data_IF_017223155054
#
_entry.id   IF_017223155054
#
_cell.length_a   1.000
_cell.length_b   1.000
_cell.length_c   1.000
_cell.angle_alpha   90.00
_cell.angle_beta   90.00
_cell.angle_gamma   90.00
#
_symmetry.space_group_name_H-M   'P 1'
#
loop_
_entity.id
_entity.type
_entity.pdbx_description
1 polymer ?
#
# COMPACT_ATOMS: atom_id res chain seq x y z
N UNK A 1 -3.50 -59.68 -63.65
CA UNK A 1 -3.26 -61.06 -64.03
C UNK A 1 -2.41 -61.86 -62.72
N UNK A 2 -3.27 -63.05 -62.42
CA UNK A 2 -2.44 -63.78 -61.32
C UNK A 2 -0.95 -64.47 -61.26
N UNK A 3 -0.68 -64.70 -60.52
CA UNK A 3 0.55 -65.45 -59.54
C UNK A 3 1.97 -65.15 -59.06
N UNK A 4 2.19 -65.02 -58.19
CA UNK A 4 2.19 -66.19 -56.89
C UNK A 4 3.39 -67.02 -56.97
N UNK A 5 4.43 -66.78 -56.26
CA UNK A 5 5.15 -67.37 -55.22
C UNK A 5 6.12 -68.51 -56.16
N UNK A 6 7.10 -68.92 -55.39
CA UNK A 6 7.97 -69.77 -54.81
C UNK A 6 9.66 -69.74 -54.66
N UNK A 7 10.14 -70.18 -53.67
CA UNK A 7 10.68 -70.53 -52.61
C UNK A 7 12.08 -70.80 -53.17
N UNK A 8 12.52 -71.56 -51.82
CA UNK A 8 14.06 -71.86 -51.92
C UNK A 8 15.09 -71.08 -51.43
N UNK A 9 15.73 -70.89 -50.55
CA UNK A 9 16.03 -72.52 -49.21
C UNK A 9 17.43 -71.81 -48.98
N UNK A 10 17.90 -72.32 -47.51
CA UNK A 10 19.47 -71.24 -46.99
C UNK A 10 20.10 -72.42 -46.96
N UNK A 11 21.26 -72.14 -47.74
CA UNK A 11 22.55 -72.21 -47.11
C UNK A 11 23.81 -71.73 -48.01
N UNK A 12 24.81 -71.71 -46.88
CA UNK A 12 26.38 -71.45 -46.75
C UNK A 12 27.04 -70.54 -47.66
N UNK A 13 27.79 -69.25 -47.35
CA UNK A 13 28.48 -69.06 -46.30
C UNK A 13 29.74 -67.68 -46.12
N UNK A 14 30.37 -67.12 -45.15
CA UNK A 14 30.43 -65.63 -45.10
C UNK A 14 31.84 -65.83 -46.13
N UNK A 15 31.55 -64.58 -46.60
CA UNK A 15 33.20 -64.21 -46.23
C UNK A 15 32.84 -62.65 -45.43
N UNK A 16 33.58 -62.31 -43.83
CA UNK A 16 33.59 -61.18 -43.11
C UNK A 16 33.99 -60.38 -44.36
N UNK A 17 33.18 -58.69 -43.79
CA UNK A 17 34.05 -57.33 -44.54
C UNK A 17 34.41 -56.34 -43.32
N UNK A 18 35.12 -55.90 -43.32
CA UNK A 18 36.07 -55.04 -42.74
C UNK A 18 34.81 -54.12 -42.14
N UNK A 19 35.06 -53.55 -40.73
CA UNK A 19 34.44 -52.44 -39.91
C UNK A 19 34.53 -50.91 -40.53
N UNK A 20 33.84 -50.49 -41.17
CA UNK A 20 33.69 -49.53 -41.07
C UNK A 20 33.19 -48.44 -39.80
N UNK A 21 33.79 -47.15 -39.80
CA UNK A 21 33.42 -46.54 -38.54
C UNK A 21 31.73 -46.24 -37.79
N UNK A 22 31.79 -46.74 -36.69
CA UNK A 22 30.12 -46.19 -36.26
C UNK A 22 30.10 -44.49 -36.92
N UNK A 23 29.46 -44.15 -37.02
CA UNK A 23 28.28 -42.87 -36.89
C UNK A 23 28.28 -42.53 -35.56
N UNK A 24 29.29 -41.88 -34.97
CA UNK A 24 28.87 -40.93 -33.56
C UNK A 24 27.28 -40.43 -33.93
N UNK A 25 26.24 -40.82 -33.48
CA UNK A 25 25.06 -40.20 -32.93
C UNK A 25 25.41 -39.25 -32.09
N UNK A 26 25.29 -37.61 -32.79
CA UNK A 26 25.94 -36.41 -32.18
C UNK A 26 23.93 -36.62 -31.14
N UNK A 27 24.39 -35.91 -29.90
CA UNK A 27 23.45 -35.84 -28.90
C UNK A 27 22.35 -34.97 -29.17
N UNK A 28 21.04 -35.52 -29.27
CA UNK A 28 19.81 -34.50 -29.69
C UNK A 28 19.79 -33.50 -28.35
N UNK A 29 19.69 -32.52 -28.88
CA UNK A 29 19.71 -31.02 -28.33
C UNK A 29 18.69 -31.35 -27.15
N UNK A 30 18.27 -31.19 -26.27
CA UNK A 30 16.97 -31.60 -24.96
C UNK A 30 16.99 -29.88 -24.92
N UNK A 31 16.04 -29.33 -26.10
CA UNK A 31 15.14 -28.00 -25.58
C UNK A 31 14.59 -27.98 -24.47
N UNK A 32 15.77 -27.44 -23.62
CA UNK A 32 15.33 -26.83 -22.22
C UNK A 32 14.06 -25.81 -22.39
N UNK A 33 12.73 -25.87 -21.77
CA UNK A 33 11.80 -24.92 -22.04
C UNK A 33 13.00 -23.57 -21.40
N UNK A 34 12.60 -22.37 -22.07
CA UNK A 34 13.15 -21.42 -21.30
C UNK A 34 11.96 -21.47 -19.98
N UNK A 35 13.20 -20.71 -18.86
CA UNK A 35 12.41 -20.50 -17.98
C UNK A 35 11.45 -19.48 -17.98
N UNK A 36 9.94 -20.01 -17.52
CA UNK A 36 8.91 -18.92 -18.19
C UNK A 36 9.18 -17.87 -16.77
N UNK A 37 9.77 -16.43 -17.11
CA UNK A 37 9.69 -15.58 -16.59
C UNK A 37 8.13 -15.07 -15.93
N UNK A 38 8.07 -15.57 -14.71
CA UNK A 38 6.28 -15.25 -14.10
C UNK A 38 7.13 -13.52 -14.17
N UNK A 39 5.58 -12.78 -15.04
CA UNK A 39 5.83 -11.36 -14.53
C UNK A 39 5.62 -11.35 -12.66
N UNK A 40 6.39 -10.30 -12.41
CA UNK A 40 6.76 -10.30 -11.04
C UNK A 40 5.40 -9.55 -10.84
N UNK A 41 4.14 -10.14 -9.69
CA UNK A 41 2.91 -9.80 -9.34
C UNK A 41 2.70 -8.28 -9.14
N UNK A 42 1.70 -8.05 -10.41
CA UNK A 42 1.54 -6.44 -10.17
C UNK A 42 0.70 -6.06 -8.86
N UNK A 43 0.87 -5.11 -8.55
CA UNK A 43 0.24 -4.46 -7.06
C UNK A 43 -1.12 -4.12 -7.99
N UNK A 44 -2.03 -4.35 -6.65
CA UNK A 44 -3.60 -4.09 -7.17
C UNK A 44 -3.59 -2.17 -7.35
N UNK A 45 -3.99 -2.22 -8.50
CA UNK A 45 -4.31 -0.56 -8.67
C UNK A 45 -5.63 -0.19 -8.56
N UNK A 46 -5.95 1.02 -8.35
CA UNK A 46 -7.42 1.40 -8.53
C UNK A 46 -7.51 2.99 -8.55
N UNK A 47 -6.74 4.18 -8.80
CA UNK A 47 -6.40 5.10 -9.19
C UNK A 47 -4.90 5.19 -10.10
N UNK A 48 -5.42 5.71 -11.03
CA UNK A 48 -4.41 6.74 -12.18
C UNK A 48 -4.67 8.27 -11.99
N UNK A 49 -3.19 8.82 -10.71
CA UNK A 49 -3.41 10.16 -10.81
C UNK A 49 -1.84 10.09 -10.52
N UNK A 50 -0.77 11.35 -11.32
CA UNK A 50 0.18 12.11 -10.91
C UNK A 50 0.07 12.92 -9.59
N UNK A 51 0.58 12.15 -8.84
CA UNK A 51 0.60 13.76 -7.33
C UNK A 51 1.80 13.58 -7.00
N UNK A 52 1.70 15.11 -6.33
CA UNK A 52 3.15 15.64 -5.18
C UNK A 52 2.53 15.89 -3.48
N UNK A 53 3.65 15.00 -3.20
CA UNK A 53 3.14 15.13 -1.27
C UNK A 53 4.26 16.33 -1.09
N UNK A 54 3.98 17.00 0.02
CA UNK A 54 4.77 17.49 0.42
C UNK A 54 5.05 17.65 2.25
N UNK A 55 6.18 17.17 3.21
CA UNK A 55 6.30 17.07 4.38
C UNK A 55 6.73 18.19 5.07
N UNK A 56 5.90 18.51 6.52
CA UNK A 56 6.32 18.94 7.28
C UNK A 56 8.07 19.71 7.48
N UNK A 57 8.74 18.53 7.12
CA UNK A 57 10.08 18.82 7.09
C UNK A 57 10.91 19.95 5.71
N UNK A 58 9.60 20.05 4.77
CA UNK A 58 9.53 20.76 3.63
C UNK A 58 10.21 19.87 2.60
N UNK A 59 10.70 18.27 2.67
CA UNK A 59 10.65 17.47 1.40
C UNK A 59 9.56 17.01 0.80
N UNK A 60 9.78 16.65 -0.81
CA UNK A 60 8.56 16.69 -1.12
C UNK A 60 8.98 14.50 -1.54
N UNK A 61 7.97 13.91 -2.10
CA UNK A 61 7.62 13.17 -2.78
C UNK A 61 6.68 13.01 -3.86
N UNK A 62 6.85 12.54 -5.08
CA UNK A 62 6.35 12.54 -6.12
C UNK A 62 6.42 11.33 -7.44
N UNK A 63 4.88 11.24 -7.67
CA UNK A 63 4.91 9.99 -8.55
C UNK A 63 3.58 10.06 -8.93
N UNK A 64 3.83 8.57 -9.61
CA UNK A 64 2.20 8.09 -10.32
C UNK A 64 1.41 7.20 -8.85
N UNK A 65 0.10 8.05 -8.81
CA UNK A 65 -0.15 7.29 -7.27
C UNK A 65 -1.15 6.07 -8.04
N UNK A 66 -0.88 5.09 -7.94
CA UNK A 66 -1.57 3.59 -8.21
C UNK A 66 -2.52 2.98 -7.19
N UNK A 67 -3.32 3.53 -6.27
CA UNK A 67 -3.56 3.08 -5.43
C UNK A 67 -3.98 3.61 -3.83
N UNK A 68 -5.13 4.27 -3.61
CA UNK A 68 -5.89 5.08 -2.50
C UNK A 68 -6.43 3.84 -1.59
N UNK A 69 -6.10 4.20 -0.03
CA UNK A 69 -6.84 3.12 0.75
C UNK A 69 -7.29 4.32 1.77
N UNK A 70 -7.91 3.75 2.71
CA UNK A 70 -8.87 4.71 4.06
C UNK A 70 -8.82 3.80 5.35
N UNK A 71 -8.56 4.19 6.15
CA UNK A 71 -9.03 2.83 7.02
C UNK A 71 -10.31 3.30 7.81
N UNK A 72 -11.36 2.23 8.11
CA UNK A 72 -12.35 1.71 8.49
C UNK A 72 -12.72 2.73 9.28
N UNK A 73 -11.89 2.85 10.64
CA UNK A 73 -11.79 3.55 11.87
C UNK A 73 -10.77 4.37 12.06
N UNK A 74 -11.15 5.98 12.90
CA UNK A 74 -10.47 6.89 13.33
C UNK A 74 -9.85 6.52 13.98
N UNK A 75 -8.90 5.04 14.37
CA UNK A 75 -7.72 5.01 15.22
C UNK A 75 -6.57 4.40 14.44
N UNK A 76 -6.98 4.24 12.47
CA UNK A 76 -5.90 4.17 11.49
C UNK A 76 -5.23 3.06 11.56
N UNK A 77 -5.42 2.14 12.61
CA UNK A 77 -5.07 0.66 12.65
C UNK A 77 -4.28 0.09 11.76
N UNK A 78 -3.20 -0.11 12.04
CA UNK A 78 -2.67 -1.53 11.06
C UNK A 78 -3.07 -3.07 10.96
N UNK A 79 -4.23 -2.96 11.36
CA UNK A 79 -4.86 -4.33 11.87
C UNK A 79 -5.83 -5.07 10.85
N UNK A 80 -5.53 -4.50 9.46
CA UNK A 80 -5.91 -4.77 8.38
C UNK A 80 -7.49 -4.49 7.71
N UNK A 81 -8.41 -3.36 8.31
CA UNK A 81 -9.14 -3.12 7.94
C UNK A 81 -9.10 -1.31 7.08
N UNK A 82 -8.37 -1.64 5.97
CA UNK A 82 -8.48 -0.56 4.50
C UNK A 82 -9.07 -1.01 4.28
N UNK A 83 -9.53 0.10 3.67
CA UNK A 83 -11.09 0.33 2.54
C UNK A 83 -10.18 0.74 1.49
N UNK A 84 -10.62 -0.09 -0.04
CA UNK A 84 -10.37 0.58 -1.02
C UNK A 84 -11.85 1.05 -2.27
N UNK A 85 -11.69 1.13 -3.41
CA UNK A 85 -12.18 2.12 -4.20
C UNK A 85 -14.06 1.92 -4.05
N UNK A 86 -13.80 0.57 -4.23
CA UNK A 86 -15.75 -0.01 -4.10
C UNK A 86 -16.11 0.28 -2.45
N UNK A 87 -15.62 0.72 -1.45
CA UNK A 87 -16.30 1.04 -0.19
C UNK A 87 -15.93 2.99 0.01
N UNK A 88 -15.82 3.48 -0.99
CA UNK A 88 -16.41 5.11 -0.66
C UNK A 88 -15.15 5.64 -0.06
N UNK A 89 -14.01 5.30 -1.24
CA UNK A 89 -12.81 6.19 -1.34
C UNK A 89 -12.91 7.84 -1.97
N UNK A 90 -13.92 8.75 -0.67
CA UNK A 90 -14.27 10.00 -1.48
C UNK A 90 -13.71 10.98 -0.12
N UNK A 91 -13.31 12.19 -0.05
CA UNK A 91 -12.95 12.92 0.55
C UNK A 91 -14.05 13.68 1.04
N UNK A 92 -14.59 13.90 2.02
CA UNK A 92 -15.98 14.66 2.84
C UNK A 92 -15.64 16.20 3.05
N UNK A 93 -16.35 16.70 2.12
CA UNK A 93 -16.05 18.24 1.84
C UNK A 93 -16.99 18.97 2.89
N UNK A 94 -16.63 20.19 3.47
CA UNK A 94 -17.92 20.97 3.94
C UNK A 94 -17.31 23.05 3.75
N UNK A 95 -18.44 23.52 3.93
CA UNK A 95 -18.58 24.97 4.39
C UNK A 95 -18.77 25.10 5.33
N UNK A 96 -18.16 26.72 5.53
CA UNK A 96 -18.74 27.28 7.13
C UNK A 96 -19.69 27.68 7.24
N UNK A 97 -20.70 27.13 6.35
CA UNK A 97 -21.99 27.71 6.31
C UNK A 97 -23.22 26.62 6.09
N UNK A 98 -22.37 25.11 6.52
CA UNK A 98 -22.73 24.19 6.66
C UNK A 98 -23.52 22.98 5.61
N UNK A 99 -22.63 23.34 4.02
CA UNK A 99 -22.62 22.81 3.04
C UNK A 99 -21.77 21.30 3.25
N UNK A 100 -22.39 20.47 2.43
CA UNK A 100 -21.40 19.47 2.57
C UNK A 100 -21.61 18.64 1.35
N UNK A 101 -20.46 18.06 0.87
CA UNK A 101 -20.26 16.97 -0.06
C UNK A 101 -19.33 15.52 -0.17
N UNK A 102 -19.22 14.51 -0.67
CA UNK A 102 -18.47 14.01 -1.17
C UNK A 102 -17.64 13.86 -2.38
N UNK A 103 -16.18 13.98 -2.76
CA UNK A 103 -15.66 14.63 -3.25
C UNK A 103 -14.72 13.41 -4.05
N UNK A 104 -14.56 12.41 -4.78
CA UNK A 104 -13.52 11.62 -5.45
C UNK A 104 -12.19 12.63 -5.48
N UNK A 105 -11.04 11.82 -4.65
CA UNK A 105 -9.81 12.11 -5.55
C UNK A 105 -9.69 12.57 -6.83
N UNK A 106 -9.91 12.14 -7.87
CA UNK A 106 -10.02 12.49 -9.38
C UNK A 106 -10.02 13.71 -9.17
N UNK A 107 -11.32 14.48 -8.47
CA UNK A 107 -11.47 15.85 -8.55
C UNK A 107 -10.92 16.67 -7.73
N UNK A 108 -10.17 16.27 -7.08
CA UNK A 108 -9.03 17.40 -5.87
C UNK A 108 -8.27 17.65 -6.67
N UNK A 109 -7.89 19.29 -6.38
CA UNK A 109 -6.44 19.31 -7.31
C UNK A 109 -5.44 19.71 -6.13
N UNK A 110 -6.06 20.01 -4.96
CA UNK A 110 -5.15 20.51 -3.88
C UNK A 110 -5.74 19.88 -2.80
N UNK A 111 -4.65 19.48 -1.76
CA UNK A 111 -5.26 19.56 -0.23
C UNK A 111 -4.13 20.49 0.67
N UNK A 112 -4.17 20.97 1.62
CA UNK A 112 -3.40 22.29 2.22
C UNK A 112 -3.68 21.56 3.83
N UNK A 113 -3.02 21.35 4.62
CA UNK A 113 -3.32 20.22 5.90
C UNK A 113 -2.11 21.06 6.69
N UNK A 114 -2.59 21.65 8.21
CA UNK A 114 -2.55 23.04 8.51
C UNK A 114 -2.11 22.06 10.41
N UNK A 115 -1.29 21.78 11.56
CA UNK A 115 -1.53 21.52 12.61
C UNK A 115 -1.57 22.36 13.35
N UNK A 116 -2.26 23.73 12.71
CA UNK A 116 -2.41 24.75 13.38
C UNK A 116 -1.36 24.74 15.20
N UNK A 117 -2.19 25.74 16.19
CA UNK A 117 -1.68 25.59 17.43
C UNK A 117 -1.59 24.37 18.08
N UNK A 118 -0.44 23.44 18.10
CA UNK A 118 -0.03 22.59 18.43
C UNK A 118 -1.08 22.17 20.10
N UNK A 119 -2.16 21.90 19.99
CA UNK A 119 -2.54 21.51 21.03
C UNK A 119 -2.98 19.45 21.50
N UNK A 120 -2.55 19.02 22.37
CA UNK A 120 -2.59 17.52 22.48
C UNK A 120 -3.82 16.96 23.37
N UNK A 121 -4.29 16.38 22.37
CA UNK A 121 -5.65 15.75 22.85
C UNK A 121 -5.01 14.30 23.13
N UNK A 122 -4.96 13.68 24.57
CA UNK A 122 -4.66 12.38 24.74
C UNK A 122 -5.68 11.47 25.31
N UNK A 123 -6.31 10.29 25.01
CA UNK A 123 -6.99 9.54 25.34
C UNK A 123 -6.11 7.90 25.55
N UNK A 124 -6.60 6.92 26.69
CA UNK A 124 -6.61 5.68 26.30
C UNK A 124 -7.77 4.83 26.06
N UNK A 125 -7.98 3.82 25.40
CA UNK A 125 -8.95 2.55 25.27
C UNK A 125 -8.88 1.17 26.27
N UNK A 126 -9.73 0.85 26.92
CA UNK A 126 -9.60 0.17 27.99
C UNK A 126 -10.26 -1.21 26.87
N UNK A 127 -10.71 -0.88 25.73
CA UNK A 127 -11.44 -1.92 25.05
C UNK A 127 -10.32 -3.33 24.65
N UNK A 128 -9.47 -2.30 24.43
CA UNK A 128 -7.82 -2.96 24.84
C UNK A 128 -7.23 -3.72 25.47
N UNK A 129 -6.43 -5.24 25.55
CA UNK A 129 -5.76 -5.46 26.85
C UNK A 129 -4.65 -6.11 26.25
N UNK A 130 -3.35 -5.22 26.45
CA UNK A 130 -2.85 -4.32 27.34
C UNK A 130 -3.67 -2.98 26.63
N UNK A 131 -3.94 -2.03 27.50
CA UNK A 131 -4.95 -0.41 27.12
C UNK A 131 -3.61 0.00 25.82
N UNK A 132 -4.92 0.50 25.20
CA UNK A 132 -3.85 1.46 24.42
C UNK A 132 -4.30 2.43 24.07
N UNK A 133 -2.91 3.81 24.07
CA UNK A 133 -3.03 5.13 24.31
C UNK A 133 -3.00 5.61 22.74
N UNK A 134 -3.51 6.64 23.05
CA UNK A 134 -3.42 7.64 21.89
C UNK A 134 -3.09 9.08 21.84
N UNK A 135 -2.15 9.94 21.08
CA UNK A 135 -2.54 11.44 21.28
C UNK A 135 -2.74 11.59 20.05
N UNK A 136 -3.89 12.96 19.89
CA UNK A 136 -3.61 13.39 18.39
C UNK A 136 -3.39 15.04 18.51
N UNK A 137 -3.28 15.84 17.62
CA UNK A 137 -3.15 17.53 17.13
C UNK A 137 -4.31 17.36 15.67
N UNK A 138 -5.24 18.44 16.15
CA UNK A 138 -6.23 18.71 15.38
C UNK A 138 -5.72 19.23 13.82
N UNK A 139 -6.12 19.48 13.02
CA UNK A 139 -5.35 19.83 11.62
C UNK A 139 -6.68 20.93 11.27
N UNK A 140 -6.21 21.89 10.63
CA UNK A 140 -6.77 22.71 9.88
C UNK A 140 -6.69 22.29 8.38
N UNK A 141 -7.92 21.79 7.24
CA UNK A 141 -6.97 21.60 6.59
C UNK A 141 -8.53 21.70 5.36
N UNK A 142 -8.07 22.21 4.04
CA UNK A 142 -8.67 22.64 3.16
C UNK A 142 -8.21 22.04 2.16
N UNK A 143 -9.41 21.82 0.56
CA UNK A 143 -9.20 21.26 -0.47
C UNK A 143 -9.75 22.45 -1.47
N UNK A 144 -8.82 22.26 -2.47
CA UNK A 144 -9.20 22.57 -3.94
C UNK A 144 -9.95 21.80 -4.66
N UNK A 145 -10.60 22.15 -5.30
CA UNK A 145 -11.62 21.00 -6.39
C UNK A 145 -10.53 21.49 -7.96
N UNK A 146 -11.08 20.55 -8.34
CA UNK A 146 -10.31 21.06 -10.11
C UNK A 146 -11.22 22.47 -11.15
N UNK A 147 -12.86 22.13 -10.42
CA UNK A 147 -13.60 23.23 -10.87
C UNK A 147 -13.32 24.58 -10.37
N UNK A 148 -11.56 24.64 -9.12
CA UNK A 148 -11.47 25.63 -8.62
C UNK A 148 -12.70 26.28 -7.24
N UNK A 149 -13.13 25.52 -6.77
CA UNK A 149 -13.65 25.50 -5.33
C UNK A 149 -13.01 25.13 -4.34
N UNK A 150 -13.37 26.08 -3.22
CA UNK A 150 -12.60 25.71 -1.70
C UNK A 150 -13.07 25.34 -0.86
N UNK A 151 -12.65 24.13 -0.11
CA UNK A 151 -13.58 23.69 1.39
C UNK A 151 -13.00 23.26 2.19
N UNK A 152 -13.41 23.29 3.20
CA UNK A 152 -12.92 22.29 4.58
C UNK A 152 -12.57 20.98 4.01
N UNK A 153 -11.48 20.56 4.87
CA UNK A 153 -11.80 18.79 4.54
C UNK A 153 -12.41 18.26 6.18
N UNK A 154 -12.86 17.62 6.50
CA UNK A 154 -14.13 16.82 7.97
C UNK A 154 -13.59 15.68 7.29
N UNK A 155 -12.35 14.83 6.90
CA UNK A 155 -12.57 13.49 7.21
C UNK A 155 -11.62 13.43 8.07
N UNK A 156 -12.28 12.23 9.00
CA UNK A 156 -11.09 11.84 10.55
C UNK A 156 -10.41 10.62 9.88
N UNK A 157 -10.37 10.30 9.07
CA UNK A 157 -9.73 8.80 8.56
C UNK A 157 -8.46 9.58 7.90
N UNK A 158 -7.71 8.06 8.66
CA UNK A 158 -6.14 7.64 8.10
C UNK A 158 -6.42 7.51 6.09
N UNK A 159 -5.46 8.05 6.02
CA UNK A 159 -5.25 7.74 4.22
C UNK A 159 -4.30 6.51 3.62
N UNK A 160 -3.79 6.44 2.54
CA UNK A 160 -2.55 5.35 2.41
C UNK A 160 -2.82 5.80 0.80
N UNK A 161 -1.57 6.45 0.85
CA UNK A 161 -1.56 6.81 -1.28
C UNK A 161 -0.33 5.53 -0.87
N UNK A 162 -0.50 4.55 -2.50
CA UNK A 162 0.54 3.76 -2.92
C UNK A 162 1.13 4.47 -3.92
N UNK A 163 2.09 4.93 -4.23
CA UNK A 163 3.10 5.42 -5.05
C UNK A 163 3.72 4.51 -6.40
N UNK A 164 3.72 4.14 -7.23
CA UNK A 164 5.28 3.80 -7.57
C UNK A 164 6.40 3.77 -7.64
N UNK A 165 6.85 2.46 -7.29
CA UNK A 165 8.24 2.57 -7.63
C UNK A 165 8.93 1.73 -8.41
N UNK A 166 10.42 1.85 -8.96
CA UNK A 166 10.78 1.20 -9.01
C UNK A 166 10.90 -0.47 -9.05
N UNK A 167 10.22 -1.10 -8.16
CA UNK A 167 9.84 -2.45 -7.92
C UNK A 167 8.60 -2.31 -7.62
N UNK A 168 7.53 -2.86 -9.30
CA UNK A 168 6.29 -2.69 -9.24
C UNK A 168 5.75 -3.53 -8.38
N UNK A 169 6.17 -4.65 -7.50
CA UNK A 169 6.07 -5.44 -5.96
C UNK A 169 5.77 -4.47 -4.89
N UNK A 170 6.62 -3.68 -5.12
CA UNK A 170 6.78 -3.05 -3.59
C UNK A 170 6.50 -1.11 -4.08
N UNK A 171 5.32 -0.96 -3.55
CA UNK A 171 4.97 0.74 -3.97
C UNK A 171 5.22 1.53 -3.43
N UNK A 172 5.69 2.58 -2.87
CA UNK A 172 6.05 3.36 -1.52
C UNK A 172 4.73 3.71 -1.13
N UNK A 173 4.46 3.71 -0.23
CA UNK A 173 3.61 3.92 1.01
C UNK A 173 3.72 5.00 1.78
N UNK A 174 2.57 5.91 1.73
CA UNK A 174 2.30 7.69 2.63
C UNK A 174 1.12 6.94 3.10
N UNK A 175 1.53 7.04 4.29
CA UNK A 175 0.08 7.48 5.41
C UNK A 175 -0.06 8.45 5.98
N UNK A 176 -1.53 9.29 6.09
CA UNK A 176 -1.43 10.76 6.73
C UNK A 176 -2.94 10.87 7.09
N UNK A 177 -3.05 11.72 7.87
CA UNK A 177 -3.98 12.09 8.53
C UNK A 177 -4.54 13.37 7.68
N UNK A 178 -6.21 13.71 7.51
CA UNK A 178 -6.20 14.73 6.84
C UNK A 178 -7.42 15.78 7.69
N UNK A 179 -7.97 15.97 8.90
CA UNK A 179 -8.37 16.71 9.91
C UNK A 179 -7.47 16.53 11.21
N UNK A 180 -6.95 15.52 11.38
CA UNK A 180 -5.90 14.95 12.62
C UNK A 180 -5.00 14.52 12.72
N UNK A 181 -3.93 14.87 13.46
CA UNK A 181 -2.68 13.95 13.06
C UNK A 181 -2.22 12.88 14.86
N UNK A 182 -2.35 11.45 14.69
CA UNK A 182 -2.50 10.97 15.37
C UNK A 182 -1.83 9.84 15.63
N UNK A 183 -0.75 9.68 16.94
CA UNK A 183 -0.04 8.11 17.21
C UNK A 183 -0.71 7.62 18.30
N UNK A 184 -0.43 6.32 18.18
CA UNK A 184 -1.08 5.21 18.83
C UNK A 184 0.09 4.16 19.63
N UNK A 185 -0.22 3.87 20.78
CA UNK A 185 0.48 3.12 21.40
C UNK A 185 -0.15 1.71 22.00
N UNK A 186 -0.01 0.70 21.89
CA UNK A 186 -0.33 0.01 23.27
C UNK A 186 0.28 -0.67 24.13
N UNK A 187 0.10 -0.57 25.16
CA UNK A 187 0.52 -0.69 26.80
C UNK A 187 1.56 -1.99 26.71
N UNK A 188 2.27 -2.03 27.49
CA UNK A 188 3.02 -3.06 27.49
C UNK A 188 2.56 -4.88 29.20
N UNK A 189 1.59 -3.33 29.61
CA UNK A 189 1.31 -3.90 31.16
C UNK A 189 -0.52 -4.24 30.98
N UNK A 190 -0.58 -5.93 31.16
CA UNK A 190 -1.95 -6.05 31.07
C UNK A 190 -2.68 -5.44 32.24
N UNK A 191 -3.86 -5.00 31.87
CA UNK A 191 -4.32 -4.65 33.38
C UNK A 191 -5.79 -5.23 33.68
N UNK A 192 -5.58 -5.67 35.06
CA UNK A 192 -6.72 -6.58 35.33
C UNK A 192 -7.73 -5.89 36.46
N UNK A 193 -8.68 -5.93 36.70
CA UNK A 193 -10.01 -5.86 37.16
C UNK A 193 -9.45 -5.88 39.02
N UNK A 194 -8.69 -4.34 39.73
CA UNK A 194 -8.84 -4.19 40.66
C UNK A 194 -6.97 -3.49 40.70
N UNK A 195 -6.82 -3.74 39.75
CA UNK A 195 -5.72 -2.45 39.91
C UNK A 195 -5.71 -1.14 40.40
N UNK A 196 -5.06 -0.90 41.20
CA UNK A 196 -5.15 1.09 41.45
C UNK A 196 -4.45 1.82 40.53
N UNK A 197 -5.40 2.63 39.78
CA UNK A 197 -4.85 3.38 39.39
C UNK A 197 -3.97 2.95 37.78
N UNK A 198 -4.66 2.09 36.84
CA UNK A 198 -3.95 1.42 35.87
C UNK A 198 -3.17 2.24 34.85
N UNK A 199 -3.96 3.76 34.92
CA UNK A 199 -3.52 5.04 33.79
C UNK A 199 -1.58 4.75 33.61
N UNK A 200 -1.23 4.35 32.72
CA UNK A 200 0.66 4.57 32.36
C UNK A 200 0.47 6.02 31.68
N UNK A 201 1.12 7.30 32.64
CA UNK A 201 0.78 8.48 32.25
C UNK A 201 2.69 8.71 31.61
N UNK A 202 3.33 7.82 31.62
CA UNK A 202 4.59 8.06 30.60
C UNK A 202 4.60 7.76 28.99
N UNK A 203 3.93 6.54 28.89
CA UNK A 203 2.93 7.09 27.31
C UNK A 203 2.46 7.59 27.21
N UNK A 204 1.51 8.76 27.95
CA UNK A 204 1.59 10.41 27.21
C UNK A 204 2.38 10.75 26.79
N UNK A 205 3.09 11.35 27.62
CA UNK A 205 4.54 12.03 27.07
C UNK A 205 4.88 11.40 26.01
N UNK A 206 5.53 10.04 26.01
CA UNK A 206 5.81 9.48 25.08
C UNK A 206 5.50 9.75 23.42
N UNK A 207 3.69 9.80 23.75
CA UNK A 207 3.26 9.72 22.21
C UNK A 207 3.26 11.12 22.32
N UNK A 208 3.16 12.01 22.92
CA UNK A 208 3.53 13.80 22.71
C UNK A 208 4.78 14.05 21.99
N UNK A 209 5.87 13.76 22.65
CA UNK A 209 6.90 13.82 21.93
C UNK A 209 7.12 13.67 20.74
N UNK A 210 6.68 12.14 20.49
CA UNK A 210 6.28 11.76 19.36
C UNK A 210 5.99 12.57 18.21
N UNK A 211 4.39 12.92 18.53
CA UNK A 211 3.73 13.50 17.84
C UNK A 211 4.44 15.15 17.40
N UNK A 212 5.26 15.69 18.71
CA UNK A 212 5.46 17.01 18.29
C UNK A 212 6.70 16.89 17.29
N UNK A 213 7.49 15.80 17.25
CA UNK A 213 8.51 15.76 16.25
C UNK A 213 7.93 15.71 14.95
N UNK A 214 6.71 14.43 14.19
CA UNK A 214 5.91 13.91 13.55
C UNK A 214 5.32 15.18 12.64
N UNK A 215 4.27 16.02 13.63
CA UNK A 215 4.04 17.53 12.92
C UNK A 215 4.84 18.41 12.48
N UNK A 216 6.36 18.20 12.92
CA UNK A 216 7.51 19.04 11.94
C UNK A 216 8.26 18.22 11.09
N UNK A 217 7.92 17.11 10.99
CA UNK A 217 8.97 16.47 10.14
C UNK A 217 8.22 15.54 9.05
N UNK A 218 7.95 14.33 9.84
CA UNK A 218 7.18 13.61 8.68
C UNK A 218 5.48 13.81 8.58
N UNK A 219 4.76 14.52 8.95
CA UNK A 219 3.39 14.96 8.68
C UNK A 219 3.11 15.17 7.22
N UNK A 220 2.05 15.20 6.46
CA UNK A 220 2.03 15.74 5.37
C UNK A 220 1.57 16.98 5.56
N UNK A 221 1.82 17.96 4.89
CA UNK A 221 1.19 19.70 5.01
C UNK A 221 0.30 19.72 3.62
N UNK A 222 0.87 19.28 2.40
CA UNK A 222 0.29 19.56 1.13
C UNK A 222 0.37 18.01 0.19
N UNK A 223 -1.06 18.03 -0.47
CA UNK A 223 -1.18 17.19 -1.79
C UNK A 223 -1.74 17.89 -2.84
N UNK A 224 -0.92 18.09 -4.74
CA UNK A 224 -1.11 18.23 -5.24
C UNK A 224 -1.47 17.32 -6.18
N UNK A 225 -2.43 17.26 -7.35
CA UNK A 225 -2.90 16.62 -8.33
C UNK A 225 -2.36 16.76 -9.67
N UNK A 226 -1.99 16.02 -10.38
CA UNK A 226 -1.81 17.35 -11.98
C UNK A 226 -3.03 16.86 -12.84
#
# INVERSE_FOLDING_TARGET
>A
MIYILIACGPKEAPPIAVPEPQESTAPVEEVIPEPVIEEPPSFPSNVDLQVSLTFADGSTKSGHLIRIERSERFYGTDDGTWLDIDKKIKLELSTNSGGWQQTPWTEISKVSINPGKVDFNCEYSSEWNPWMYACAVKTQSTASTKDGQKWNVDSKFKWRFYIESDNPSEPDVISFWSNTHRVVQQDDKEVSLGDPNPENAELYEILQNRLREEVKTTMVTQIEFQ
#
